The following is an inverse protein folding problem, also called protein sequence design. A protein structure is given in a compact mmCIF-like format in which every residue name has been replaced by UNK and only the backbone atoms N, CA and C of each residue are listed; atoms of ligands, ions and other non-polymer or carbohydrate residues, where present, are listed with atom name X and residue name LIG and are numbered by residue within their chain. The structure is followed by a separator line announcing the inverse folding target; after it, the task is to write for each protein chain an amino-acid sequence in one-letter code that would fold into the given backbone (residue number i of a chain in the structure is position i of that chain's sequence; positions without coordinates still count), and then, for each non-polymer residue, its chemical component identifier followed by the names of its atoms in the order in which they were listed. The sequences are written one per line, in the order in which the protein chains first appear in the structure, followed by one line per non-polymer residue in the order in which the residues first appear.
data_IF_384987350666
#
_entry.id   IF_384987350666
#
_cell.length_a   1.000
_cell.length_b   1.000
_cell.length_c   1.000
_cell.angle_alpha   90.00
_cell.angle_beta   90.00
_cell.angle_gamma   90.00
#
_symmetry.space_group_name_H-M   'P 1'
#
loop_
_entity.id
_entity.type
_entity.pdbx_description
1 polymer ?
#
# COMPACT_ATOMS: atom_id res chain seq x y z
N UNK A 1 10.39 -16.26 13.54
CA UNK A 1 10.90 -17.02 12.00
C UNK A 1 12.29 -16.98 12.00
N UNK A 2 12.62 -18.60 11.65
CA UNK A 2 14.61 -18.57 11.59
C UNK A 2 14.29 -19.08 9.97
N UNK A 3 13.69 -19.47 9.25
CA UNK A 3 13.78 -20.07 8.15
C UNK A 3 13.32 -18.69 6.91
N UNK A 4 13.83 -17.74 6.66
CA UNK A 4 13.54 -16.86 5.64
C UNK A 4 13.58 -17.35 4.31
N UNK A 5 12.10 -18.25 4.65
CA UNK A 5 12.28 -18.83 2.74
C UNK A 5 11.19 -18.54 1.99
N UNK A 6 10.43 -17.53 2.32
CA UNK A 6 9.68 -16.77 1.26
C UNK A 6 10.78 -15.22 0.93
N UNK A 7 10.49 -14.55 -0.06
CA UNK A 7 11.04 -13.68 -0.66
C UNK A 7 10.62 -12.33 0.16
N UNK A 8 11.67 -11.44 0.82
CA UNK A 8 11.26 -10.69 1.20
C UNK A 8 11.02 -9.30 0.82
N UNK A 9 10.62 -9.53 -0.91
CA UNK A 9 10.09 -8.84 -1.67
C UNK A 9 8.54 -9.25 -2.52
N UNK A 10 8.17 -10.01 -1.61
CA UNK A 10 6.77 -10.38 -1.51
C UNK A 10 5.95 -10.07 -0.50
N UNK A 11 5.06 -8.85 -0.28
CA UNK A 11 4.44 -8.31 0.98
C UNK A 11 3.24 -8.78 1.27
N UNK A 12 2.36 -9.71 -0.14
CA UNK A 12 1.30 -10.51 0.33
C UNK A 12 0.97 -11.81 1.70
N UNK A 13 0.00 -12.04 1.94
CA UNK A 13 -0.19 -12.49 3.14
C UNK A 13 1.05 -13.03 4.25
N UNK A 14 1.24 -12.12 4.74
CA UNK A 14 2.46 -12.21 5.34
C UNK A 14 2.17 -11.41 6.60
N UNK A 15 2.70 -11.97 7.82
CA UNK A 15 1.81 -11.01 9.38
C UNK A 15 3.17 -9.82 9.34
N UNK A 16 2.17 -8.70 9.46
CA UNK A 16 3.02 -7.16 9.82
C UNK A 16 3.26 -6.51 8.28
N UNK A 17 3.10 -7.32 6.85
CA UNK A 17 2.95 -6.39 5.54
C UNK A 17 1.42 -6.63 5.33
N UNK A 18 1.12 -5.36 4.76
CA UNK A 18 -0.17 -5.05 4.22
C UNK A 18 0.41 -4.19 3.41
N UNK A 19 -0.78 -3.80 2.23
CA UNK A 19 -1.24 -2.75 1.16
C UNK A 19 -0.12 -1.38 1.60
N UNK A 20 -0.75 -1.02 2.63
CA UNK A 20 -0.40 0.15 3.30
C UNK A 20 1.34 0.65 3.88
N UNK A 21 1.93 -0.84 3.99
CA UNK A 21 3.55 -1.04 4.19
C UNK A 21 4.26 -0.81 2.64
N UNK A 22 3.37 -2.00 1.67
CA UNK A 22 4.19 -2.13 0.92
C UNK A 22 4.13 -0.16 -0.46
N UNK A 23 2.73 -0.06 -0.38
CA UNK A 23 2.84 1.50 -0.73
C UNK A 23 3.82 2.14 0.06
N UNK A 24 4.37 2.77 1.21
CA UNK A 24 5.27 3.09 1.94
C UNK A 24 6.67 2.75 1.30
N UNK A 25 6.62 1.93 1.08
CA UNK A 25 7.93 1.45 0.40
C UNK A 25 8.10 1.86 -1.07
N UNK A 26 7.34 1.68 -1.40
CA UNK A 26 7.49 2.37 -2.95
C UNK A 26 7.08 3.66 -3.01
N UNK A 27 6.43 5.14 -2.19
CA UNK A 27 6.70 5.82 -2.05
C UNK A 27 7.42 6.76 -1.51
N UNK A 28 8.32 5.87 -0.57
CA UNK A 28 10.12 6.24 -0.38
C UNK A 28 10.76 6.28 -0.70
N UNK A 29 11.11 5.32 -1.44
CA UNK A 29 12.00 4.81 -2.29
C UNK A 29 11.97 6.09 -3.85
N UNK A 30 10.97 6.20 -4.50
CA UNK A 30 10.44 7.29 -5.04
C UNK A 30 10.91 8.55 -4.49
N UNK A 31 10.50 9.00 -3.51
CA UNK A 31 10.49 10.27 -2.71
C UNK A 31 12.25 10.56 -2.39
N UNK A 32 12.98 9.37 -2.23
CA UNK A 32 14.52 9.19 -2.36
C UNK A 32 15.16 9.49 -3.27
N UNK A 33 14.64 8.42 -4.10
CA UNK A 33 14.99 9.24 -5.86
C UNK A 33 15.18 10.66 -6.46
N UNK A 34 13.98 11.15 -5.71
CA UNK A 34 13.80 12.39 -5.81
C UNK A 34 14.59 13.27 -5.60
N UNK A 35 15.23 12.84 -4.57
CA UNK A 35 16.27 14.10 -3.37
C UNK A 35 17.15 13.88 -4.27
N UNK A 36 17.21 12.85 -4.64
CA UNK A 36 18.89 12.40 -5.50
C UNK A 36 18.95 13.14 -6.67
N UNK A 37 17.46 14.27 -7.10
CA UNK A 37 17.12 14.41 -8.64
C UNK A 37 17.51 13.59 -10.02
N UNK A 38 16.67 12.35 -9.24
CA UNK A 38 16.46 11.29 -10.19
C UNK A 38 15.10 10.96 -10.46
N UNK A 39 14.73 10.53 -11.40
CA UNK A 39 13.31 9.91 -12.12
C UNK A 39 12.75 8.43 -11.80
N UNK A 40 11.76 8.56 -11.50
CA UNK A 40 11.89 6.45 -11.26
C UNK A 40 10.59 6.54 -12.27
N UNK A 41 10.88 5.27 -13.39
CA UNK A 41 10.24 4.24 -14.16
C UNK A 41 9.43 3.13 -13.06
N UNK A 42 7.87 3.43 -13.18
CA UNK A 42 7.29 2.05 -12.32
C UNK A 42 6.12 2.10 -13.41
N UNK A 43 6.52 0.25 -13.27
CA UNK A 43 5.90 -0.40 -14.19
C UNK A 43 4.79 -1.10 -12.96
N UNK A 44 3.77 -1.01 -13.35
CA UNK A 44 2.36 -2.05 -12.29
C UNK A 44 2.44 -3.28 -13.74
N UNK A 45 2.26 -4.45 -13.02
CA UNK A 45 2.28 -5.95 -13.79
C UNK A 45 1.35 -6.55 -13.49
N UNK A 46 0.13 -6.74 -13.93
CA UNK A 46 -1.28 -7.49 -13.71
C UNK A 46 -1.28 -8.54 -14.41
N UNK A 47 -1.34 -10.24 -13.71
CA UNK A 47 -1.58 -11.68 -14.05
C UNK A 47 -3.23 -11.54 -14.67
N UNK A 48 -3.10 -12.17 -15.81
CA UNK A 48 -4.43 -11.93 -16.21
C UNK A 48 -5.16 -14.08 -15.32
N UNK A 49 -6.30 -14.16 -14.72
CA UNK A 49 -6.51 -14.96 -13.94
C UNK A 49 -5.45 -15.61 -13.08
N UNK A 50 -4.61 -15.04 -12.18
CA UNK A 50 -3.42 -15.61 -11.57
C UNK A 50 -3.67 -16.74 -10.89
N UNK A 51 -5.04 -16.80 -9.68
CA UNK A 51 -5.23 -17.84 -8.99
C UNK A 51 -5.49 -19.06 -9.85
N UNK A 52 -6.31 -18.62 -10.84
CA UNK A 52 -6.49 -19.92 -12.16
C UNK A 52 -5.62 -21.02 -12.56
N UNK A 53 -4.72 -19.41 -12.78
CA UNK A 53 -3.45 -20.36 -14.06
C UNK A 53 -2.31 -21.33 -13.05
N UNK A 54 -2.42 -21.37 -11.50
CA UNK A 54 -1.89 -22.47 -10.52
C UNK A 54 -1.81 -23.74 -11.30
N UNK A 55 -0.09 -24.62 -11.96
CA UNK A 55 -0.17 -25.40 -11.77
C UNK A 55 0.18 -26.64 -10.81
N UNK A 56 -1.00 -27.63 -10.62
CA UNK A 56 -0.75 -28.23 -9.57
C UNK A 56 0.57 -28.73 -9.12
N UNK A 57 1.00 -29.84 -10.48
CA UNK A 57 2.54 -30.18 -9.92
C UNK A 57 3.64 -29.07 -9.60
N UNK A 58 3.94 -28.14 -10.25
CA UNK A 58 4.60 -27.34 -9.96
C UNK A 58 4.52 -26.65 -8.29
N UNK A 59 3.54 -26.14 -8.32
CA UNK A 59 2.65 -25.85 -7.16
C UNK A 59 3.42 -26.62 -6.08
N UNK A 60 3.26 -27.88 -5.91
CA UNK A 60 3.62 -29.25 -4.77
C UNK A 60 5.10 -29.15 -5.55
N UNK A 61 5.78 -29.21 -6.21
CA UNK A 61 7.35 -29.26 -6.17
C UNK A 61 7.78 -27.98 -5.18
N UNK A 62 7.14 -26.50 -5.64
CA UNK A 62 7.90 -25.45 -5.25
C UNK A 62 7.63 -25.21 -3.25
N UNK A 63 6.23 -26.18 -3.13
CA UNK A 63 6.05 -26.46 -1.98
C UNK A 63 7.38 -27.02 -1.07
N UNK A 64 7.50 -28.19 -2.18
CA UNK A 64 8.93 -29.07 -1.40
C UNK A 64 10.03 -28.09 -1.33
N UNK A 65 10.37 -27.95 -2.34
CA UNK A 65 11.19 -26.77 -2.43
C UNK A 65 11.71 -25.83 -1.23
N UNK A 66 9.96 -25.34 -0.68
CA UNK A 66 10.46 -24.29 0.19
C UNK A 66 10.61 -25.07 1.88
N UNK A 67 10.84 -26.04 1.48
CA UNK A 67 11.07 -27.02 2.71
C UNK A 67 9.51 -27.31 3.79
N UNK A 68 8.75 -28.07 2.95
CA UNK A 68 7.17 -28.87 3.55
C UNK A 68 7.93 -29.86 3.44
N UNK A 69 6.90 -30.74 4.64
CA UNK A 69 7.21 -31.81 4.75
C UNK A 69 6.55 -32.60 3.49
N UNK A 70 6.86 -33.93 3.42
CA UNK A 70 6.28 -34.78 2.59
C UNK A 70 4.53 -35.03 3.09
N UNK A 71 4.45 -35.09 4.14
CA UNK A 71 2.93 -35.58 4.62
C UNK A 71 2.61 -33.79 3.96
N UNK A 72 2.82 -32.88 4.25
CA UNK A 72 2.02 -31.58 4.33
C UNK A 72 1.79 -31.27 2.76
N UNK A 73 2.98 -32.10 2.04
CA UNK A 73 2.87 -31.78 -0.05
C UNK A 73 1.59 -32.76 -0.23
N UNK A 74 1.81 -34.44 0.17
CA UNK A 74 0.53 -34.89 0.07
C UNK A 74 -0.71 -34.49 0.56
N UNK A 75 -1.19 -33.90 1.51
CA UNK A 75 -1.79 -33.19 1.95
C UNK A 75 -2.73 -31.92 0.98
N UNK A 76 -1.65 -31.11 0.45
CA UNK A 76 -2.20 -30.48 -0.23
C UNK A 76 -2.42 -30.89 -1.62
N UNK A 77 -1.58 -32.25 -2.68
CA UNK A 77 -2.08 -32.78 -3.80
C UNK A 77 -3.06 -33.23 -3.15
N UNK A 78 -3.80 -34.04 -2.08
CA UNK A 78 -5.38 -34.33 -2.08
C UNK A 78 -6.28 -33.07 -2.15
N UNK A 79 -6.04 -32.23 -2.06
CA UNK A 79 -7.08 -30.81 -1.76
C UNK A 79 -6.86 -30.77 -2.59
N UNK A 80 -6.34 -30.60 -4.22
CA UNK A 80 -5.97 -29.87 -5.38
C UNK A 80 -6.43 -31.25 -6.33
N UNK A 81 -6.80 -32.47 -5.93
CA UNK A 81 -6.97 -33.61 -7.13
C UNK A 81 -8.23 -34.01 -6.94
N UNK A 82 -8.64 -34.19 -8.01
CA UNK A 82 -10.58 -34.92 -7.91
C UNK A 82 -11.42 -33.62 -8.03
N UNK A 83 -10.94 -32.35 -7.86
CA UNK A 83 -11.54 -31.08 -8.02
C UNK A 83 -12.55 -31.10 -8.97
N UNK A 84 -13.60 -30.73 -9.15
CA UNK A 84 -14.78 -30.04 -10.20
C UNK A 84 -15.35 -28.76 -9.83
N UNK A 85 -15.29 -28.20 -10.81
CA UNK A 85 -16.61 -27.28 -11.28
C UNK A 85 -17.77 -27.21 -11.85
N UNK A 86 -18.87 -26.44 -11.46
CA UNK A 86 -20.01 -25.97 -12.13
C UNK A 86 -20.48 -24.72 -11.91
N UNK A 87 -21.41 -24.07 -13.38
CA UNK A 87 -22.10 -22.86 -13.39
C UNK A 87 -23.25 -22.76 -12.79
N UNK A 88 -23.88 -22.13 -11.87
CA UNK A 88 -24.91 -22.00 -11.34
C UNK A 88 -25.79 -21.05 -11.89
N UNK A 89 -26.89 -20.70 -12.78
CA UNK A 89 -27.84 -19.40 -13.30
C UNK A 89 -29.16 -20.21 -12.83
N UNK A 90 -29.46 -19.07 -11.77
CA UNK A 90 -30.80 -19.45 -11.14
C UNK A 90 -31.02 -20.91 -10.55
N UNK A 91 -32.20 -21.46 -11.38
CA UNK A 91 -32.02 -23.44 -10.58
C UNK A 91 -31.36 -24.12 -11.67
N UNK A 92 -30.96 -23.67 -12.66
CA UNK A 92 -29.42 -24.21 -14.36
C UNK A 92 -28.06 -24.49 -13.79
N UNK A 93 -28.13 -25.66 -13.23
CA UNK A 93 -26.43 -25.82 -12.91
C UNK A 93 -26.20 -26.39 -14.07
N UNK A 94 -24.83 -26.08 -14.52
CA UNK A 94 -23.93 -27.04 -15.45
C UNK A 94 -23.88 -28.20 -15.11
N UNK A 95 -23.34 -29.02 -16.29
CA UNK A 95 -22.07 -30.41 -16.27
C UNK A 95 -20.71 -29.78 -14.94
N UNK A 96 -20.61 -30.72 -14.40
CA UNK A 96 -19.22 -30.72 -13.26
C UNK A 96 -17.84 -30.85 -14.79
N UNK A 97 -17.35 -29.64 -14.83
CA UNK A 97 -15.66 -30.25 -15.76
C UNK A 97 -15.01 -30.00 -14.55
N UNK A 98 -13.66 -31.20 -15.11
CA UNK A 98 -12.44 -31.34 -13.85
C UNK A 98 -11.75 -29.93 -13.89
N UNK A 99 -11.04 -29.45 -12.44
CA UNK A 99 -10.15 -28.69 -12.28
C UNK A 99 -8.75 -28.78 -11.99
N UNK A 100 -8.42 -28.81 -13.37
CA UNK A 100 -6.74 -28.98 -13.33
C UNK A 100 -5.66 -28.23 -12.84
N UNK A 101 -6.15 -27.28 -12.88
CA UNK A 101 -5.33 -25.75 -12.40
C UNK A 101 -6.17 -25.00 -11.86
N UNK A 102 -5.01 -24.18 -10.94
CA UNK A 102 -5.41 -23.02 -10.52
C UNK A 102 -5.69 -23.54 -8.39
N UNK A 103 -5.67 -22.15 -8.18
CA UNK A 103 -6.15 -23.11 -6.24
C UNK A 103 -7.03 -22.06 -6.31
N UNK A 104 -8.22 -22.82 -5.09
CA UNK A 104 -9.79 -21.89 -4.91
C UNK A 104 -9.67 -21.04 -4.59
N UNK A 105 -10.41 -20.21 -5.14
CA UNK A 105 -10.73 -18.90 -5.07
C UNK A 105 -11.80 -18.50 -3.57
N UNK A 106 -11.46 -17.82 -2.26
CA UNK A 106 -11.96 -17.65 -1.28
C UNK A 106 -11.75 -18.51 -0.36
N UNK A 107 -10.46 -19.57 -0.78
CA UNK A 107 -9.94 -20.34 0.50
C UNK A 107 -8.84 -19.84 1.11
N UNK A 108 -8.92 -20.15 2.60
CA UNK A 108 -7.91 -19.42 3.58
C UNK A 108 -6.55 -19.45 3.29
N UNK A 109 -5.94 -20.39 2.44
CA UNK A 109 -4.80 -21.01 2.03
C UNK A 109 -4.38 -20.51 0.68
N UNK A 110 -5.11 -20.38 -0.05
CA UNK A 110 -4.70 -19.99 -1.55
C UNK A 110 -4.02 -18.67 -1.85
N UNK A 111 -4.35 -17.65 -1.24
CA UNK A 111 -3.46 -16.88 -1.42
C UNK A 111 -1.81 -16.96 -0.60
N UNK A 112 -1.99 -18.15 0.18
CA UNK A 112 -0.30 -18.52 0.68
C UNK A 112 0.36 -19.43 -0.62
N UNK A 113 -0.55 -20.36 -0.70
CA UNK A 113 -0.12 -21.08 -2.18
C UNK A 113 0.14 -20.09 -3.17
N UNK A 114 -0.47 -19.16 -3.80
CA UNK A 114 -0.05 -18.30 -4.89
C UNK A 114 1.04 -17.31 -4.37
N UNK A 115 1.21 -16.86 -3.06
CA UNK A 115 2.89 -16.69 -2.80
C UNK A 115 4.04 -17.16 -2.46
N UNK A 116 3.35 -18.83 -2.21
CA UNK A 116 4.82 -19.25 -2.80
C UNK A 116 5.18 -20.20 -4.10
N UNK A 117 4.16 -19.95 -5.06
CA UNK A 117 4.09 -19.99 -6.26
C UNK A 117 4.85 -18.90 -7.32
N UNK A 118 4.64 -17.45 -6.63
CA UNK A 118 5.71 -16.51 -7.76
C UNK A 118 6.58 -16.31 -6.68
N UNK A 119 7.27 -17.17 -5.77
CA UNK A 119 8.27 -16.71 -4.70
C UNK A 119 9.87 -16.42 -5.00
N UNK A 120 9.69 -16.59 -6.27
CA UNK A 120 11.25 -16.50 -7.23
C UNK A 120 11.31 -15.41 -8.42
N UNK A 121 9.67 -15.09 -8.47
CA UNK A 121 9.78 -13.98 -9.70
C UNK A 121 10.07 -12.55 -9.22
N UNK A 122 10.65 -12.59 -7.83
CA UNK A 122 11.43 -10.75 -7.57
C UNK A 122 12.60 -10.65 -7.80
N UNK A 123 13.61 -12.28 -7.88
CA UNK A 123 14.41 -12.21 -8.56
C UNK A 123 14.88 -12.75 -10.12
N UNK A 124 14.01 -12.08 -10.94
CA UNK A 124 13.81 -12.05 -12.01
C UNK A 124 14.91 -11.23 -13.09
N UNK A 125 14.35 -10.16 -12.06
CA UNK A 125 14.88 -8.62 -12.90
C UNK A 125 16.31 -8.80 -12.49
N UNK A 126 17.18 -7.51 -13.23
CA UNK A 126 18.89 -7.30 -13.35
C UNK A 126 19.12 -5.78 -12.99
N UNK A 127 18.33 -4.73 -13.46
CA UNK A 127 18.18 -3.35 -13.37
C UNK A 127 17.14 -2.79 -12.38
N UNK A 128 15.87 -3.22 -12.54
CA UNK A 128 15.06 -2.51 -11.51
C UNK A 128 14.94 -3.41 -10.28
N UNK A 129 14.02 -2.94 -9.60
CA UNK A 129 13.64 -3.49 -7.92
C UNK A 129 12.30 -4.02 -8.53
N UNK A 130 11.80 -5.46 -8.11
CA UNK A 130 10.47 -5.98 -8.26
C UNK A 130 9.79 -6.29 -6.93
N UNK A 131 8.90 -5.64 -6.83
CA UNK A 131 7.70 -5.72 -5.18
C UNK A 131 6.89 -6.66 -5.75
N UNK A 132 5.96 -7.47 -5.10
CA UNK A 132 4.83 -8.08 -5.58
C UNK A 132 4.11 -8.14 -3.98
N UNK A 133 2.27 -7.98 -4.19
CA UNK A 133 1.61 -7.97 -3.15
C UNK A 133 0.73 -9.22 -3.65
N UNK A 134 0.51 -10.55 -3.54
CA UNK A 134 0.10 -11.57 -4.20
C UNK A 134 0.25 -11.37 -5.28
N UNK A 135 -0.49 -11.58 -6.10
CA UNK A 135 -0.67 -11.07 -7.97
C UNK A 135 -0.28 -10.09 -8.32
N UNK A 136 -0.41 -8.87 -7.75
CA UNK A 136 -0.16 -7.55 -8.15
C UNK A 136 1.32 -7.84 -7.78
N UNK A 137 2.29 -7.27 -9.14
CA UNK A 137 3.85 -7.03 -9.46
C UNK A 137 3.94 -5.61 -9.74
N UNK A 138 5.16 -5.04 -9.19
CA UNK A 138 5.42 -3.65 -9.95
C UNK A 138 7.03 -3.75 -9.95
N UNK A 139 7.69 -3.32 -10.97
CA UNK A 139 9.33 -2.77 -10.78
C UNK A 139 9.25 -1.09 -11.42
N UNK A 140 10.41 -0.84 -10.02
CA UNK A 140 10.93 0.46 -9.86
C UNK A 140 12.43 0.50 -10.34
N UNK A 141 12.47 1.02 -11.46
CA UNK A 141 14.10 1.92 -11.98
C UNK A 141 14.43 3.33 -11.52
N UNK A 142 14.88 3.50 -11.02
CA UNK A 142 15.59 5.33 -10.83
C UNK A 142 16.67 5.87 -11.47
N UNK A 143 16.33 6.23 -11.87
CA UNK A 143 17.67 6.70 -13.61
C UNK A 143 17.41 8.41 -13.07
N UNK A 144 18.75 9.37 -13.77
CA UNK A 144 19.32 10.24 -14.40
C UNK A 144 18.48 11.16 -15.47
N UNK A 145 18.17 12.02 -15.54
CA UNK A 145 18.01 12.70 -17.14
C UNK A 145 18.68 11.56 -18.33
N UNK A 146 20.24 12.35 -17.37
CA UNK A 146 21.24 11.62 -18.75
C UNK A 146 21.30 10.64 -19.03
N UNK A 147 20.96 9.70 -18.32
CA UNK A 147 20.85 8.35 -18.60
C UNK A 147 19.55 7.64 -18.95
N UNK A 148 18.68 8.50 -19.89
CA UNK A 148 17.48 8.54 -20.12
C UNK A 148 17.04 7.31 -21.29
N UNK A 149 18.32 7.52 -22.38
CA UNK A 149 18.50 6.62 -23.39
C UNK A 149 18.75 5.23 -23.00
N UNK A 150 19.51 4.66 -21.60
CA UNK A 150 19.22 3.17 -21.68
C UNK A 150 18.31 2.61 -20.86
N UNK A 151 17.33 3.80 -20.47
CA UNK A 151 16.03 3.31 -19.91
C UNK A 151 14.76 2.41 -20.59
N UNK A 152 14.95 2.45 -21.71
CA UNK A 152 13.95 1.75 -22.54
C UNK A 152 14.42 0.40 -22.72
N UNK A 153 15.71 0.13 -23.10
CA UNK A 153 16.45 -1.11 -23.19
C UNK A 153 16.45 -1.83 -21.64
N UNK A 154 17.14 -1.20 -20.84
CA UNK A 154 16.91 -1.96 -19.38
C UNK A 154 15.30 -2.18 -19.00
N UNK A 155 14.53 -1.31 -19.49
CA UNK A 155 12.87 -1.80 -18.67
C UNK A 155 12.41 -3.06 -19.81
N UNK A 156 12.70 -3.16 -20.89
CA UNK A 156 12.55 -3.83 -21.87
C UNK A 156 12.80 -5.12 -21.33
N UNK A 157 14.47 -5.33 -21.22
CA UNK A 157 15.16 -6.78 -20.87
C UNK A 157 14.33 -6.96 -19.82
N UNK A 158 14.15 -6.19 -18.58
CA UNK A 158 13.76 -6.91 -17.11
C UNK A 158 12.43 -7.62 -17.40
N UNK A 159 11.71 -6.83 -17.96
CA UNK A 159 10.07 -7.19 -18.98
C UNK A 159 9.99 -8.49 -19.29
N UNK A 160 11.41 -8.87 -20.31
CA UNK A 160 10.99 -9.99 -20.98
C UNK A 160 11.38 -11.07 -19.85
N UNK A 161 12.82 -10.62 -18.86
CA UNK A 161 12.48 -11.99 -17.92
C UNK A 161 11.67 -12.02 -17.44
N UNK A 162 11.30 -11.24 -16.51
CA UNK A 162 9.62 -11.16 -16.27
C UNK A 162 8.84 -12.16 -16.86
N UNK A 163 8.30 -11.85 -18.02
CA UNK A 163 7.74 -12.32 -19.25
C UNK A 163 8.35 -14.05 -19.09
N UNK A 164 9.23 -14.19 -19.33
CA UNK A 164 10.58 -16.03 -19.15
C UNK A 164 9.81 -16.61 -18.11
N UNK A 165 10.04 -15.66 -17.05
CA UNK A 165 9.99 -16.59 -15.81
C UNK A 165 8.04 -16.71 -15.40
N UNK A 166 7.71 -15.71 -16.00
CA UNK A 166 5.94 -16.26 -15.69
C UNK A 166 5.46 -17.53 -16.66
N UNK A 167 6.29 -17.37 -17.69
CA UNK A 167 6.16 -18.54 -18.91
C UNK A 167 6.43 -19.61 -18.32
N UNK A 168 7.78 -20.15 -17.50
CA UNK A 168 8.12 -20.74 -16.88
C UNK A 168 6.96 -21.50 -15.99
N UNK A 169 6.60 -20.59 -15.13
CA UNK A 169 5.56 -20.72 -14.46
C UNK A 169 3.96 -21.20 -14.23
N UNK A 170 3.78 -21.02 -15.95
CA UNK A 170 2.55 -20.98 -16.62
C UNK A 170 1.37 -19.86 -16.02
N UNK A 171 2.02 -18.90 -15.72
CA UNK A 171 1.38 -17.47 -15.70
C UNK A 171 1.32 -16.38 -16.64
N UNK A 172 0.20 -16.12 -16.98
CA UNK A 172 0.09 -15.11 -18.05
C UNK A 172 -0.02 -13.84 -18.06
N UNK A 173 0.40 -13.07 -18.19
CA UNK A 173 0.59 -11.62 -18.01
C UNK A 173 -0.64 -10.78 -18.90
N UNK A 174 -1.06 -9.38 -18.32
CA UNK A 174 -2.13 -9.11 -18.96
C UNK A 174 -1.30 -7.20 -19.56
N UNK A 175 -0.57 -7.60 -20.44
CA UNK A 175 0.30 -6.30 -21.52
C UNK A 175 -1.39 -5.08 -21.49
N UNK A 176 -1.68 -5.49 -21.80
CA UNK A 176 -3.18 -4.60 -21.98
C UNK A 176 -3.36 -3.56 -20.51
N UNK A 177 -3.55 -4.25 -19.18
CA UNK A 177 -3.61 -3.94 -17.83
C UNK A 177 -2.13 -3.41 -17.23
N UNK A 178 -1.18 -3.73 -17.73
CA UNK A 178 0.22 -3.36 -17.62
C UNK A 178 -0.20 -1.89 -17.65
N UNK A 179 0.79 -1.00 -16.38
CA UNK A 179 0.62 0.24 -16.55
C UNK A 179 1.92 1.25 -16.03
N UNK A 180 2.82 1.86 -17.27
CA UNK A 180 4.19 2.14 -17.07
C UNK A 180 4.00 3.25 -16.72
N UNK A 181 4.56 4.22 -15.72
CA UNK A 181 4.56 5.90 -15.30
C UNK A 181 5.99 6.22 -14.90
N UNK A 182 6.24 7.59 -15.34
CA UNK A 182 7.35 8.09 -14.91
C UNK A 182 7.00 9.34 -14.12
N UNK A 183 7.43 8.79 -12.74
CA UNK A 183 7.50 9.35 -11.48
C UNK A 183 8.91 10.43 -11.09
N UNK A 184 8.40 11.59 -10.70
CA UNK A 184 9.66 12.22 -10.22
C UNK A 184 9.19 14.00 -10.12
N UNK A 185 10.13 14.57 -10.19
CA UNK A 185 9.72 16.47 -10.31
C UNK A 185 9.75 17.28 -11.47
N UNK A 186 8.37 18.05 -11.14
CA UNK A 186 7.95 18.52 -12.65
C UNK A 186 9.15 19.12 -13.72
N UNK A 187 10.42 19.49 -13.05
CA UNK A 187 11.68 20.00 -13.67
C UNK A 187 12.26 18.80 -14.30
N UNK A 188 12.64 18.05 -13.68
CA UNK A 188 13.06 16.42 -14.71
C UNK A 188 12.17 15.78 -15.51
N UNK A 189 11.01 15.76 -15.20
CA UNK A 189 9.94 15.40 -16.01
C UNK A 189 9.74 16.32 -17.33
N UNK A 190 10.22 17.17 -17.40
CA UNK A 190 9.60 17.81 -18.41
C UNK A 190 11.00 18.47 -19.84
N UNK A 191 12.40 17.93 -18.91
CA UNK A 191 13.47 17.42 -19.63
C UNK A 191 13.81 15.85 -20.42
N UNK A 192 12.55 15.20 -20.22
CA UNK A 192 12.34 14.02 -20.74
C UNK A 192 11.99 14.09 -22.19
N UNK A 193 12.14 12.94 -23.20
CA UNK A 193 12.05 12.83 -24.45
C UNK A 193 10.13 12.84 -24.46
N UNK A 194 9.23 13.18 -25.30
CA UNK A 194 7.93 12.99 -25.44
C UNK A 194 7.45 11.37 -25.52
N UNK A 195 8.19 10.90 -26.70
CA UNK A 195 7.85 9.56 -26.66
C UNK A 195 8.55 8.89 -25.87
N UNK A 196 8.85 8.56 -24.86
CA UNK A 196 8.94 7.53 -23.95
C UNK A 196 7.84 6.09 -23.88
N UNK A 197 8.40 5.15 -24.50
CA UNK A 197 7.37 3.91 -24.78
C UNK A 197 8.55 3.26 -24.87
N UNK A 198 7.51 1.63 -23.90
CA UNK A 198 8.39 0.62 -23.58
C UNK A 198 7.31 -0.62 -24.39
N UNK A 199 8.14 -1.55 -25.44
CA UNK A 199 7.19 -2.65 -25.80
C UNK A 199 7.42 -3.83 -25.06
N UNK A 200 6.13 -4.68 -24.86
CA UNK A 200 6.14 -5.88 -23.83
C UNK A 200 4.59 -6.54 -24.25
N UNK A 201 5.29 -8.08 -24.69
CA UNK A 201 4.67 -8.94 -25.14
C UNK A 201 3.54 -8.32 -26.21
N UNK A 202 4.03 -7.71 -27.41
CA UNK A 202 3.60 -7.42 -28.88
C UNK A 202 2.75 -5.97 -28.53
N UNK A 203 2.91 -5.43 -27.06
CA UNK A 203 1.92 -4.67 -27.16
C UNK A 203 2.96 -3.34 -26.88
N UNK A 204 2.72 -1.86 -27.30
CA UNK A 204 3.46 -0.45 -27.02
C UNK A 204 3.00 0.04 -25.75
N UNK A 205 3.39 0.28 -24.47
CA UNK A 205 2.88 0.59 -23.67
C UNK A 205 3.43 2.17 -23.57
N UNK A 206 2.20 3.49 -23.02
CA UNK A 206 2.96 4.68 -23.51
C UNK A 206 2.75 4.86 -21.71
N UNK A 207 3.22 5.83 -21.45
CA UNK A 207 3.55 6.57 -19.83
C UNK A 207 2.03 7.11 -19.54
N UNK A 208 1.55 6.41 -18.46
CA UNK A 208 0.20 7.42 -18.11
C UNK A 208 0.81 8.32 -16.69
N UNK A 209 -0.01 9.33 -16.86
CA UNK A 209 -0.28 10.13 -15.40
C UNK A 209 -0.66 9.72 -14.04
N UNK A 210 -1.19 9.08 -14.00
CA UNK A 210 -1.85 8.92 -12.81
C UNK A 210 -2.15 6.84 -12.97
N UNK A 211 -1.95 5.85 -12.02
CA UNK A 211 -2.25 4.47 -11.87
C UNK A 211 -2.79 4.14 -11.12
N UNK A 212 -3.75 2.89 -10.83
CA UNK A 212 -3.93 2.31 -9.41
C UNK A 212 -3.17 1.10 -8.78
N UNK A 213 -2.66 1.52 -7.59
CA UNK A 213 -1.64 0.61 -6.95
C UNK A 213 -2.30 0.22 -5.54
N UNK A 214 -2.57 -1.27 -5.27
CA UNK A 214 -3.17 -1.68 -4.02
C UNK A 214 -4.06 -0.82 -3.14
N UNK A 215 -4.90 -0.22 -4.20
CA UNK A 215 -6.12 0.27 -3.89
C UNK A 215 -6.21 1.70 -3.93
N UNK A 216 -4.73 2.47 -4.06
CA UNK A 216 -4.57 3.50 -4.12
C UNK A 216 -4.31 4.34 -5.53
N UNK A 217 -4.64 5.62 -5.62
CA UNK A 217 -3.85 6.11 -6.84
C UNK A 217 -2.86 6.83 -6.95
N UNK A 218 -1.84 6.37 -7.65
CA UNK A 218 -0.49 7.63 -7.13
C UNK A 218 -0.61 8.28 -9.35
N UNK A 219 -0.20 9.39 -8.61
CA UNK A 219 0.06 10.06 -9.73
C UNK A 219 1.59 10.47 -9.71
N UNK A 220 2.32 11.20 -11.26
CA UNK A 220 3.58 11.56 -11.72
C UNK A 220 4.65 11.97 -10.84
N UNK A 221 3.46 13.21 -9.85
CA UNK A 221 4.26 13.92 -8.81
C UNK A 221 4.76 13.09 -7.28
N UNK A 222 3.52 12.40 -7.08
CA UNK A 222 3.09 11.89 -5.78
C UNK A 222 2.16 13.17 -5.24
N UNK A 223 1.32 13.96 -5.75
CA UNK A 223 0.30 14.89 -4.91
C UNK A 223 -0.83 14.35 -4.03
N UNK A 224 -1.20 13.24 -4.99
CA UNK A 224 -2.40 12.52 -4.77
C UNK A 224 -3.61 13.18 -5.09
N UNK A 225 -3.48 14.31 -5.86
CA UNK A 225 -4.82 15.06 -6.03
C UNK A 225 -5.58 13.92 -6.73
N UNK A 226 -5.47 13.60 -7.45
CA UNK A 226 -6.65 12.30 -8.65
C UNK A 226 -6.96 11.75 -7.13
N UNK A 227 -6.41 10.79 -6.49
CA UNK A 227 -6.79 9.89 -5.51
C UNK A 227 -7.71 10.74 -4.25
N UNK A 228 -7.30 11.74 -3.58
CA UNK A 228 -8.25 12.53 -3.09
C UNK A 228 -9.55 13.17 -3.42
N UNK A 229 -9.40 13.40 -4.77
CA UNK A 229 -10.48 13.60 -5.34
C UNK A 229 -11.44 12.45 -5.87
N UNK A 230 -10.87 11.46 -5.91
CA UNK A 230 -12.08 10.16 -6.26
C UNK A 230 -12.14 9.51 -4.52
N UNK A 231 -11.73 9.72 -3.68
CA UNK A 231 -11.70 9.42 -2.36
C UNK A 231 -12.64 10.75 -2.05
N UNK A 232 -13.09 11.64 -1.82
CA UNK A 232 -14.22 12.83 -1.76
C UNK A 232 -15.47 12.49 -2.27
N UNK A 233 -15.13 12.19 -3.89
CA UNK A 233 -16.52 12.09 -4.29
C UNK A 233 -16.96 10.85 -3.89
N UNK A 234 -16.32 9.72 -3.86
CA UNK A 234 -17.15 8.59 -3.48
C UNK A 234 -17.40 8.57 -1.50
N UNK A 235 -17.03 9.08 -1.04
CA UNK A 235 -17.43 9.78 0.36
C UNK A 235 -18.52 10.54 0.22
N UNK A 236 -18.57 11.48 -0.34
CA UNK A 236 -19.90 12.59 -0.64
C UNK A 236 -20.98 11.65 -1.24
N UNK A 237 -20.49 10.93 -1.97
CA UNK A 237 -21.99 9.99 -2.45
C UNK A 237 -22.31 9.37 -1.42
N UNK A 238 -21.88 7.95 -0.52
CA UNK A 238 -22.10 7.47 0.31
C UNK A 238 -22.85 8.41 1.23
N UNK A 239 -22.69 9.96 2.02
CA UNK A 239 -22.71 10.60 3.01
C UNK A 239 -24.07 11.19 2.19
N UNK A 240 -24.36 11.58 1.07
CA UNK A 240 -25.69 11.85 0.13
C UNK A 240 -26.74 10.92 1.08
N UNK A 241 -26.55 9.31 0.59
CA UNK A 241 -27.38 8.22 0.28
C UNK A 241 -27.95 7.96 1.98
N UNK A 242 -26.96 7.86 2.84
CA UNK A 242 -26.94 8.10 4.04
C UNK A 242 -28.18 9.17 4.65
N UNK A 243 -27.36 10.55 4.40
CA UNK A 243 -28.30 11.74 4.51
C UNK A 243 -29.79 11.16 4.48
N UNK A 244 -29.95 11.17 3.63
CA UNK A 244 -31.50 10.50 3.01
C UNK A 244 -32.19 9.46 3.99
N UNK A 245 -31.63 8.58 3.95
CA UNK A 245 -32.42 7.94 4.69
C UNK A 245 -32.43 7.49 6.60
N UNK A 246 -31.20 8.90 6.44
CA UNK A 246 -30.83 8.81 8.42
C UNK A 246 -31.93 8.48 9.79
N UNK A 247 -32.67 9.38 9.29
CA UNK A 247 -34.27 9.35 9.88
C UNK A 247 -34.54 7.72 10.52
N UNK A 248 -34.18 6.75 10.04
CA UNK A 248 -34.57 5.48 10.03
C UNK A 248 -32.95 5.02 11.30
N UNK A 249 -32.59 5.82 11.63
CA UNK A 249 -31.11 4.67 12.67
C UNK A 249 -31.28 5.85 13.71
N UNK A 250 -30.75 5.45 15.11
CA UNK A 250 -30.47 6.29 16.16
C UNK A 250 -29.22 6.68 15.47
N UNK A 251 -28.62 7.44 16.48
CA UNK A 251 -27.18 7.98 16.35
C UNK A 251 -26.03 7.10 16.59
N UNK A 252 -26.00 5.77 17.04
CA UNK A 252 -24.89 5.05 17.61
C UNK A 252 -25.07 4.38 16.46
N UNK A 253 -26.17 3.67 15.83
CA UNK A 253 -26.31 3.39 14.26
C UNK A 253 -25.50 3.91 13.18
N UNK A 254 -25.84 5.37 13.58
CA UNK A 254 -25.54 6.44 12.13
C UNK A 254 -24.14 6.12 12.43
N UNK A 255 -23.23 6.72 13.29
CA UNK A 255 -22.37 6.79 14.12
C UNK A 255 -21.35 5.56 13.41
N UNK A 256 -21.95 3.79 13.13
CA UNK A 256 -21.30 2.86 12.91
C UNK A 256 -21.55 2.74 11.55
N UNK A 257 -22.06 3.27 10.60
CA UNK A 257 -22.52 3.60 9.25
C UNK A 257 -21.32 4.30 8.54
N UNK A 258 -21.45 5.34 9.11
CA UNK A 258 -20.56 6.79 8.76
C UNK A 258 -19.18 5.80 9.00
N UNK A 259 -18.82 5.35 10.08
CA UNK A 259 -17.64 4.91 10.35
C UNK A 259 -16.86 3.70 9.12
N UNK A 260 -17.91 3.00 9.27
CA UNK A 260 -17.76 1.81 8.16
C UNK A 260 -17.41 2.02 6.94
N UNK A 261 -18.33 2.82 6.10
CA UNK A 261 -18.60 3.16 4.77
C UNK A 261 -17.90 4.46 4.35
N UNK A 262 -17.87 5.08 5.25
CA UNK A 262 -16.86 6.98 5.25
C UNK A 262 -15.98 6.80 5.73
N UNK A 263 -15.58 6.56 6.83
CA UNK A 263 -14.18 6.91 7.62
C UNK A 263 -12.97 6.40 7.02
N UNK A 264 -13.46 4.73 7.55
CA UNK A 264 -12.80 3.36 6.83
C UNK A 264 -11.90 3.46 5.92
N UNK A 265 -12.54 4.31 4.40
CA UNK A 265 -12.48 4.55 3.42
C UNK A 265 -11.55 5.75 3.09
N UNK A 266 -12.27 6.76 4.08
CA UNK A 266 -11.06 8.05 3.99
C UNK A 266 -9.99 7.83 4.49
N UNK A 267 -9.46 6.73 5.68
CA UNK A 267 -8.41 6.64 5.66
C UNK A 267 -7.45 5.13 5.55
N UNK A 268 -8.11 4.78 4.64
CA UNK A 268 -7.18 3.74 4.02
C UNK A 268 -5.77 3.90 3.37
N UNK A 269 -4.74 3.52 3.71
CA UNK A 269 -3.68 3.35 3.57
C UNK A 269 -3.01 5.39 3.67
N UNK A 270 -3.32 5.51 4.81
CA UNK A 270 -3.54 7.05 4.65
C UNK A 270 -2.13 7.63 5.07
N UNK A 271 -0.98 6.58 5.79
CA UNK A 271 -0.23 6.65 6.08
C UNK A 271 0.89 7.55 4.37
N UNK A 272 0.22 6.58 3.77
CA UNK A 272 1.11 7.08 2.37
C UNK A 272 0.96 8.47 1.92
N UNK A 273 -0.29 8.39 1.74
CA UNK A 273 -1.03 10.06 0.86
C UNK A 273 -0.88 11.20 1.64
N UNK A 274 -0.26 11.40 3.31
CA UNK A 274 -0.86 12.36 4.31
C UNK A 274 0.14 13.03 3.94
N UNK A 275 1.36 13.56 3.49
CA UNK A 275 1.82 14.13 2.46
C UNK A 275 1.63 14.90 1.13
N UNK A 276 0.23 14.55 1.27
CA UNK A 276 -0.39 15.82 0.06
C UNK A 276 -0.43 17.20 0.40
N UNK A 277 -1.12 18.25 -0.28
CA UNK A 277 -1.80 19.14 0.00
C UNK A 277 -2.44 19.49 1.05
N UNK A 278 -2.14 20.86 1.70
CA UNK A 278 -3.24 21.29 2.66
C UNK A 278 -4.77 21.33 1.79
N UNK A 279 -4.76 21.91 0.67
CA UNK A 279 -5.87 22.04 -0.06
C UNK A 279 -6.60 20.72 -0.41
N UNK A 280 -5.78 19.35 -0.10
CA UNK A 280 -6.11 18.32 -0.40
C UNK A 280 -6.93 17.79 1.13
N UNK A 281 -6.39 17.93 2.00
CA UNK A 281 -6.73 17.97 3.45
C UNK A 281 -7.94 18.83 3.91
N UNK A 282 -8.17 20.19 3.41
CA UNK A 282 -9.28 20.37 3.42
C UNK A 282 -10.54 20.10 2.69
N UNK A 283 -10.03 19.36 1.55
CA UNK A 283 -11.41 18.95 1.00
C UNK A 283 -11.85 17.87 2.09
N UNK A 284 -10.83 16.86 2.35
CA UNK A 284 -11.61 15.89 3.48
C UNK A 284 -12.41 16.42 4.59
N UNK A 285 -11.55 17.58 5.00
CA UNK A 285 -12.59 17.83 6.30
C UNK A 285 -13.79 18.23 5.74
N UNK A 286 -13.90 18.54 4.40
CA UNK A 286 -15.37 19.05 4.54
C UNK A 286 -15.85 17.77 4.41
N UNK A 287 -15.57 16.67 3.92
CA UNK A 287 -16.30 15.37 4.17
C UNK A 287 -16.60 14.76 5.62
N UNK A 288 -15.37 14.81 6.62
CA UNK A 288 -15.36 14.51 7.78
C UNK A 288 -16.45 15.56 8.58
N UNK A 289 -16.84 17.17 8.58
CA UNK A 289 -17.75 17.58 8.72
C UNK A 289 -19.52 17.54 8.26
N UNK A 290 -19.26 17.05 7.20
CA UNK A 290 -20.70 16.90 6.36
C UNK A 290 -21.42 15.32 7.42
N UNK A 291 -19.96 14.30 7.37
CA UNK A 291 -20.47 13.29 8.15
C UNK A 291 -20.80 13.58 9.60
N UNK A 292 -19.88 14.42 9.86
CA UNK A 292 -20.43 14.62 11.81
C UNK A 292 -21.92 15.17 11.83
N UNK A 293 -22.12 16.34 10.89
CA UNK A 293 -23.40 17.07 11.07
C UNK A 293 -24.45 16.04 10.25
N UNK A 294 -24.07 14.98 9.99
CA UNK A 294 -25.28 14.03 9.22
C UNK A 294 -25.86 13.20 10.86
N UNK A 295 -24.77 13.36 11.79
CA UNK A 295 -24.81 12.28 12.89
C UNK A 295 -24.82 12.95 14.04
N UNK A 296 -24.88 14.08 14.26
CA UNK A 296 -25.08 15.00 15.39
C UNK A 296 -26.12 16.10 15.11
N UNK A 297 -26.58 15.88 14.18
CA UNK A 297 -27.59 16.92 13.85
C UNK A 297 -27.74 18.24 13.61
N UNK A 298 -26.05 18.36 13.76
CA UNK A 298 -25.76 20.27 13.68
C UNK A 298 -26.10 21.06 12.08
N UNK A 299 -26.79 22.05 12.69
CA UNK A 299 -26.81 22.48 11.24
C UNK A 299 -25.86 23.54 10.55
N UNK A 300 -26.17 23.32 9.08
CA UNK A 300 -25.32 23.91 8.29
C UNK A 300 -24.20 24.90 8.39
N UNK A 301 -24.78 26.07 9.14
CA UNK A 301 -24.05 27.03 9.31
C UNK A 301 -23.18 26.81 11.02
N UNK A 302 -23.53 26.83 11.63
CA UNK A 302 -23.37 26.08 13.21
C UNK A 302 -21.76 25.50 13.05
N UNK A 303 -20.82 26.07 13.80
CA UNK A 303 -19.59 25.75 14.23
C UNK A 303 -19.39 24.07 14.53
N UNK A 304 -18.43 23.35 14.11
CA UNK A 304 -18.05 22.07 13.52
C UNK A 304 -17.56 21.23 14.91
N UNK A 305 -16.88 22.07 15.48
CA UNK A 305 -16.05 21.66 16.51
C UNK A 305 -16.65 21.21 17.56
N UNK A 306 -18.19 21.52 18.30
CA UNK A 306 -18.71 21.17 19.60
C UNK A 306 -19.17 19.12 19.18
N UNK A 307 -19.32 19.21 17.37
CA UNK A 307 -20.09 17.69 17.12
C UNK A 307 -18.96 16.87 17.12
N UNK A 308 -17.29 17.49 16.71
CA UNK A 308 -16.47 16.91 16.13
C UNK A 308 -15.81 16.30 17.98
N UNK A 309 -15.80 17.44 18.72
CA UNK A 309 -15.77 16.83 20.43
C UNK A 309 -16.72 15.70 21.21
N UNK A 310 -18.13 16.04 20.82
CA UNK A 310 -18.51 15.33 20.64
C UNK A 310 -18.59 13.95 20.26
N UNK A 311 -18.24 13.37 18.92
CA UNK A 311 -17.98 11.99 18.70
C UNK A 311 -16.65 11.31 19.08
N UNK A 312 -15.55 12.36 19.74
CA UNK A 312 -14.37 12.39 19.94
C UNK A 312 -13.43 12.05 18.56
N UNK A 313 -13.92 12.87 17.86
CA UNK A 313 -13.45 12.68 16.55
C UNK A 313 -12.06 13.55 16.25
N UNK A 314 -10.82 13.71 16.31
CA UNK A 314 -9.85 14.47 15.41
C UNK A 314 -10.28 14.95 14.04
N UNK A 315 -9.69 16.45 14.02
CA UNK A 315 -9.59 16.80 13.00
C UNK A 315 -8.85 15.77 11.93
N UNK A 316 -8.97 16.24 10.79
CA UNK A 316 -8.60 15.38 9.82
C UNK A 316 -7.08 15.28 9.47
N UNK A 317 -6.26 16.50 9.75
CA UNK A 317 -4.62 16.79 9.52
C UNK A 317 -4.65 15.71 10.88
N UNK A 318 -4.47 15.72 12.30
CA UNK A 318 -4.74 15.45 13.59
C UNK A 318 -4.40 13.68 13.61
N UNK A 319 -5.67 13.60 12.84
CA UNK A 319 -5.94 12.07 12.44
C UNK A 319 -5.17 11.79 11.34
N UNK A 320 -4.56 11.75 10.67
CA UNK A 320 -3.32 11.18 10.08
C UNK A 320 -1.99 11.67 10.81
N UNK A 321 -1.94 12.46 11.42
CA UNK A 321 -0.74 12.95 12.53
C UNK A 321 -0.69 11.32 13.50
N UNK A 322 -1.80 11.21 14.01
CA UNK A 322 -1.90 9.68 14.89
C UNK A 322 -1.84 8.75 14.03
N UNK A 323 -2.40 9.02 12.88
CA UNK A 323 -2.05 7.65 11.98
C UNK A 323 -0.48 7.03 11.45
N UNK A 324 0.39 8.32 11.88
CA UNK A 324 1.76 8.13 11.12
C UNK A 324 2.85 7.91 12.38
N UNK A 325 2.17 8.46 13.96
CA UNK A 325 2.71 8.30 14.54
C UNK A 325 2.28 6.64 15.27
N UNK A 326 1.29 5.69 14.73
CA UNK A 326 0.65 4.66 15.21
C UNK A 326 1.70 3.55 13.83
N UNK A 327 2.05 4.22 12.86
CA UNK A 327 2.78 3.83 11.81
C UNK A 327 4.38 3.48 12.24
N UNK A 328 4.62 4.34 12.96
CA UNK A 328 6.05 4.57 13.85
C UNK A 328 6.27 4.21 14.59
N UNK A 329 5.38 4.01 15.85
CA UNK A 329 5.52 3.43 16.71
C UNK A 329 5.37 1.40 15.97
N UNK A 330 4.46 1.29 15.06
CA UNK A 330 4.76 -0.30 14.82
C UNK A 330 6.47 -0.62 14.23
N UNK A 331 7.01 0.38 13.46
CA UNK A 331 8.64 0.46 12.92
C UNK A 331 9.62 0.01 14.18
N UNK A 332 9.27 0.96 14.52
CA UNK A 332 10.12 1.25 16.52
C UNK A 332 9.74 -0.30 17.14
N UNK A 333 8.93 -1.09 17.15
CA UNK A 333 8.81 -2.08 17.92
C UNK A 333 8.66 -3.18 17.09
N UNK A 334 9.26 -3.28 16.03
CA UNK A 334 9.04 -4.17 14.98
C UNK A 334 7.73 -4.88 14.68
N UNK A 335 6.56 -4.66 14.66
CA UNK A 335 5.42 -4.79 14.47
C UNK A 335 5.01 -4.22 12.68
N UNK A 336 6.22 -3.88 12.04
CA UNK A 336 5.71 -3.58 10.86
C UNK A 336 6.95 -4.38 9.69
N UNK A 337 7.11 -4.43 8.87
CA UNK A 337 8.02 -5.51 8.18
C UNK A 337 9.86 -4.59 7.88
N UNK A 338 10.21 -5.80 8.00
CA UNK A 338 11.51 -5.20 7.75
C UNK A 338 11.94 -4.08 7.03
N UNK A 339 11.99 -4.27 6.06
CA UNK A 339 11.94 -3.45 4.64
C UNK A 339 11.46 -1.45 5.53
N UNK A 340 10.70 -0.97 6.21
CA UNK A 340 10.03 -0.23 7.28
C UNK A 340 10.55 -0.36 8.48
N UNK A 341 11.11 -1.08 9.27
CA UNK A 341 11.39 -1.09 10.36
C UNK A 341 13.41 -0.59 10.07
N UNK A 342 14.12 -1.18 9.65
CA UNK A 342 15.58 -1.16 9.58
C UNK A 342 15.66 0.27 8.71
N UNK A 343 14.47 1.09 8.24
CA UNK A 343 14.71 2.33 7.65
C UNK A 343 15.49 3.45 9.16
N UNK A 344 15.00 2.75 10.67
CA UNK A 344 14.75 3.83 11.78
C UNK A 344 15.82 3.24 12.89
N UNK A 345 16.99 4.03 12.38
CA UNK A 345 17.84 3.76 13.43
C UNK A 345 18.58 4.72 14.40
N UNK A 346 18.50 4.54 16.01
CA UNK A 346 18.74 5.42 16.77
C UNK A 346 20.38 5.77 17.34
N UNK A 347 20.35 7.33 17.62
CA UNK A 347 22.12 7.76 17.87
C UNK A 347 22.54 7.13 17.96
N UNK A 348 22.22 6.53 19.10
CA UNK A 348 23.22 5.74 19.88
C UNK A 348 23.45 4.16 19.06
N UNK A 349 23.49 3.97 17.99
CA UNK A 349 23.31 2.85 17.15
C UNK A 349 24.82 3.20 16.55
N UNK A 350 24.65 4.34 15.77
CA UNK A 350 25.19 4.97 15.35
C UNK A 350 26.54 5.87 15.56
N UNK A 351 26.78 6.58 16.61
CA UNK A 351 27.95 6.76 17.89
C UNK A 351 27.40 6.60 19.16
N UNK A 352 28.71 6.63 19.93
CA UNK A 352 28.83 6.52 21.53
C UNK A 352 29.02 7.63 22.05
N UNK A 353 28.75 8.66 21.90
CA UNK A 353 28.64 10.13 22.38
C UNK A 353 27.64 9.99 22.92
N UNK A 354 27.57 10.35 24.53
CA UNK A 354 26.26 10.70 25.57
C UNK A 354 25.98 12.11 25.04
N UNK A 355 24.91 12.03 24.74
CA UNK A 355 24.15 13.35 24.69
C UNK A 355 22.23 13.63 24.84
N UNK A 356 21.97 14.73 25.18
CA UNK A 356 20.64 14.58 25.50
C UNK A 356 19.81 13.79 24.57
N UNK A 357 20.22 13.56 23.51
CA UNK A 357 19.10 13.30 22.29
C UNK A 357 19.93 11.75 22.10
N UNK A 358 20.07 10.84 22.97
CA UNK A 358 20.75 9.90 22.67
C UNK A 358 19.63 8.76 22.03
N UNK A 359 18.85 8.72 22.62
CA UNK A 359 17.82 7.55 22.34
C UNK A 359 16.85 8.37 21.78
N UNK A 360 16.95 9.11 20.52
CA UNK A 360 16.32 10.12 19.81
C UNK A 360 16.44 9.35 18.11
N UNK A 361 15.51 9.13 17.60
CA UNK A 361 15.60 8.24 15.82
C UNK A 361 16.77 9.24 15.28
N UNK A 362 17.88 8.72 14.41
CA UNK A 362 18.54 9.83 13.50
C UNK A 362 17.74 10.39 12.24
N UNK A 363 17.89 11.50 12.32
CA UNK A 363 17.11 12.33 11.18
C UNK A 363 17.73 11.85 9.91
N UNK A 364 17.12 11.80 8.42
CA UNK A 364 17.95 11.66 7.39
C UNK A 364 18.37 12.32 6.37
N UNK A 365 19.23 12.68 6.30
CA UNK A 365 19.45 14.03 5.27
C UNK A 365 19.16 14.04 4.22
N UNK A 366 17.92 15.15 3.98
CA UNK A 366 17.24 14.91 2.60
C UNK A 366 17.33 16.44 2.56
N UNK A 367 17.92 16.30 0.84
CA UNK A 367 18.15 18.16 0.77
C UNK A 367 17.10 19.13 -0.07
N UNK A 368 15.96 18.30 -0.46
CA UNK A 368 14.84 18.36 -0.83
C UNK A 368 13.31 18.98 -0.07
N UNK A 369 12.74 19.43 -1.12
CA UNK A 369 10.87 19.77 -0.27
C UNK A 369 10.42 18.37 -0.55
N UNK A 370 10.51 17.44 -2.18
CA UNK A 370 10.27 16.12 -2.05
C UNK A 370 10.45 14.87 -1.53
N UNK A 371 11.90 15.37 -0.91
CA UNK A 371 12.81 14.12 -0.16
C UNK A 371 11.87 14.24 1.24
N UNK A 372 11.60 15.23 1.45
CA UNK A 372 11.11 15.82 2.95
C UNK A 372 9.83 14.78 3.42
N UNK A 373 9.32 14.66 1.65
CA UNK A 373 7.99 14.37 2.20
C UNK A 373 8.04 12.80 2.68
N UNK A 374 8.93 11.93 2.66
CA UNK A 374 9.13 10.90 2.48
C UNK A 374 8.69 10.12 4.09
N UNK A 375 8.02 9.16 4.16
CA UNK A 375 7.39 8.44 5.79
C UNK A 375 9.43 8.40 6.56
N UNK A 376 10.51 8.12 5.75
CA UNK A 376 11.32 8.00 6.67
C UNK A 376 11.68 9.29 7.50
N UNK A 377 11.39 10.62 6.40
CA UNK A 377 11.40 11.71 7.18
C UNK A 377 10.99 12.34 7.95
N UNK A 378 9.48 12.15 7.74
CA UNK A 378 8.89 13.05 8.73
C UNK A 378 8.06 12.15 9.76
N UNK A 379 8.30 10.58 9.24
CA UNK A 379 7.58 10.18 10.20
C UNK A 379 8.83 9.77 12.04
N UNK A 380 10.25 10.06 11.17
CA UNK A 380 11.35 10.65 12.45
C UNK A 380 11.01 11.65 12.93
N UNK A 381 11.17 12.76 12.38
CA UNK A 381 10.35 14.28 12.85
C UNK A 381 9.69 14.11 13.66
N UNK A 382 8.74 13.39 13.46
CA UNK A 382 7.35 13.82 14.27
C UNK A 382 7.24 12.36 15.29
N UNK A 383 8.18 11.53 15.06
CA UNK A 383 8.03 10.27 16.25
C UNK A 383 9.09 11.47 17.64
N UNK A 384 10.37 11.76 17.54
CA UNK A 384 11.09 12.64 18.04
C UNK A 384 10.63 13.38 18.74
N UNK A 385 9.69 14.02 18.04
CA UNK A 385 8.81 15.26 18.79
C UNK A 385 7.85 15.18 19.67
N UNK A 386 6.93 13.38 19.81
CA UNK A 386 6.70 13.24 20.88
C UNK A 386 7.27 13.11 21.74
N UNK A 387 6.47 13.04 22.92
CA UNK A 387 6.43 13.21 24.63
C UNK A 387 7.14 11.10 24.66
N UNK A 388 8.21 11.71 25.49
CA UNK A 388 8.74 10.46 25.91
C UNK A 388 8.13 9.07 26.54
N UNK A 389 6.72 9.61 27.58
CA UNK A 389 5.69 8.90 27.88
C UNK A 389 4.93 8.10 27.16
N UNK A 390 4.93 8.71 25.83
CA UNK A 390 3.92 7.46 24.80
C UNK A 390 5.16 6.63 24.08
N UNK A 391 6.48 7.44 24.24
CA UNK A 391 7.61 6.41 23.08
C UNK A 391 7.73 5.34 24.30
N UNK A 392 7.16 5.25 25.55
CA UNK A 392 7.54 3.98 26.71
C UNK A 392 6.01 3.04 26.81
N UNK A 393 5.46 3.25 26.44
CA UNK A 393 4.17 2.19 26.38
C UNK A 393 4.34 0.93 25.51
N UNK A 394 4.32 -0.05 26.39
CA UNK A 394 4.37 -1.40 25.80
C UNK A 394 3.95 -1.73 25.03
N UNK A 395 2.58 -1.13 24.63
CA UNK A 395 1.46 -1.72 23.96
C UNK A 395 0.76 -0.93 22.82
N UNK A 396 0.76 -1.16 21.74
CA UNK A 396 -0.21 -0.53 20.27
C UNK A 396 -1.35 0.15 20.67
N UNK A 397 -2.05 -0.72 21.66
CA UNK A 397 -3.30 -0.79 21.80
C UNK A 397 -3.33 0.56 23.26
N UNK A 398 -2.51 0.52 24.02
CA UNK A 398 -2.55 2.34 25.15
C UNK A 398 -1.69 3.20 24.55
N UNK A 399 -0.72 2.79 23.51
CA UNK A 399 -0.14 3.85 22.82
C UNK A 399 -1.06 4.85 21.60
N UNK A 400 -1.80 4.21 21.61
CA UNK A 400 -3.10 4.56 19.98
C UNK A 400 -4.07 5.38 20.99
N UNK A 401 -4.84 4.84 22.33
CA UNK A 401 -5.59 5.39 22.41
C UNK A 401 -5.05 6.43 23.47
N UNK A 402 -4.36 6.64 24.56
CA UNK A 402 -3.45 7.28 24.86
C UNK A 402 -3.01 8.66 24.27
N UNK A 403 -2.42 8.56 22.89
CA UNK A 403 -1.99 9.60 22.05
C UNK A 403 -3.20 10.33 21.69
N UNK A 404 -3.99 9.89 21.30
CA UNK A 404 -5.33 10.11 20.60
C UNK A 404 -6.16 11.03 21.65
N UNK A 405 -6.27 10.67 23.16
CA UNK A 405 -6.50 11.22 24.22
C UNK A 405 -6.13 12.46 24.58
N UNK A 406 -4.96 12.56 24.48
CA UNK A 406 -3.74 13.70 24.46
C UNK A 406 -4.09 14.79 23.39
N UNK A 407 -4.24 14.08 22.25
CA UNK A 407 -4.72 14.81 21.24
C UNK A 407 -5.80 15.36 21.06
N UNK A 408 -6.88 14.93 21.65
CA UNK A 408 -8.42 15.73 21.63
C UNK A 408 -8.31 16.62 22.81
N UNK A 409 -7.84 16.55 24.03
CA UNK A 409 -7.54 17.13 25.15
C UNK A 409 -6.69 18.51 24.92
N UNK A 410 -5.83 18.60 23.74
CA UNK A 410 -5.49 19.68 23.14
C UNK A 410 -5.93 20.63 22.16
N UNK A 411 -6.84 19.81 21.29
CA UNK A 411 -7.61 20.49 20.08
C UNK A 411 -8.78 21.61 20.96
N UNK A 412 -9.91 20.71 21.98
CA UNK A 412 -10.78 20.50 22.59
C UNK A 412 -11.03 21.17 24.44
N UNK A 413 -9.45 21.88 24.57
CA UNK A 413 -9.78 22.24 25.70
C UNK A 413 -10.50 23.52 26.07
#
# INVERSE_FOLDING_TARGET
MKNKKLSTHQSGNKKHHSCETLNLLTGDTILKAMDGKLVTALILIDLSKAFDSVNHTFLLTKLSNVGASPSVVKGFESYLTGRTQSVRIGSTVSTPLPVSYGVPQGAILSPLLFSIYTNDLPSSVHHSKLESYVDDSKILLSFTVANVDCLKQQLEEDLYLIANSCSENELLINPGKTKYMLIGTRQNLQQLPVDMTINFLNETITPVSFAKDLGMTIDSYLTYDQHITNLVSSCMNSLCQINRVKKCFDKEALTLIVSALVMNKMFYCSTVWSNTSSTNIKKLQLVQNFACRIITNIGKFDHISPGLRELNWLPVKEQLLLREAIMMYKCVNELAPHYLSDLFTKRSDIHQRDTRSHDSLQIPLYKTSAGQRSFHYRGVTLWNDLDIKFKKLDSLKTFKNELKRSMLEQIYK
#
